data_IF_983649610410
#
_entry.id   IF_983649610410
#
_cell.length_a   1.000
_cell.length_b   1.000
_cell.length_c   1.000
_cell.angle_alpha   90.00
_cell.angle_beta   90.00
_cell.angle_gamma   90.00
#
_symmetry.space_group_name_H-M   'P 1'
#
loop_
_entity.id
_entity.type
_entity.pdbx_description
1 polymer ?
#
# COMPACT_ATOMS: atom_id res chain seq x y z
N UNK A 1 10.45 -7.20 -26.21
CA UNK A 1 10.91 -6.71 -24.95
C UNK A 1 9.20 -6.75 -24.27
N UNK A 2 8.94 -7.79 -23.41
CA UNK A 2 7.47 -6.89 -22.73
C UNK A 2 7.75 -6.11 -21.90
N UNK A 3 6.88 -5.51 -21.84
CA UNK A 3 6.42 -4.02 -20.99
C UNK A 3 6.30 -4.28 -19.48
N UNK A 4 6.62 -4.11 -18.60
CA UNK A 4 6.37 -3.97 -17.11
C UNK A 4 4.96 -4.08 -16.82
N UNK A 5 5.24 -5.07 -15.84
CA UNK A 5 3.48 -5.43 -15.28
C UNK A 5 3.21 -3.66 -14.89
N UNK A 6 2.22 -3.15 -14.84
CA UNK A 6 1.73 -1.25 -14.83
C UNK A 6 0.60 -1.41 -13.49
N UNK A 7 0.71 -1.36 -12.26
CA UNK A 7 0.05 -1.18 -11.24
C UNK A 7 -0.65 -0.08 -10.68
N UNK A 8 -2.24 0.18 -11.01
CA UNK A 8 -2.74 1.50 -9.98
C UNK A 8 -2.28 0.94 -8.60
N UNK A 9 -2.60 1.46 -8.04
CA UNK A 9 -2.23 1.66 -6.07
C UNK A 9 -3.32 2.53 -6.00
N UNK A 10 -4.24 1.85 -4.88
CA UNK A 10 -4.89 2.70 -4.07
C UNK A 10 -4.92 1.89 -2.22
N UNK A 11 -4.77 3.20 -1.75
CA UNK A 11 -4.52 3.36 -0.29
C UNK A 11 -4.93 4.41 0.41
N UNK A 12 -4.81 4.69 1.91
CA UNK A 12 -5.78 6.39 1.98
C UNK A 12 -4.86 7.09 2.25
N UNK A 13 -3.72 6.75 2.56
CA UNK A 13 -2.71 7.97 2.73
C UNK A 13 -1.59 8.11 2.11
N UNK A 14 -0.94 9.47 2.70
CA UNK A 14 0.54 9.75 2.06
C UNK A 14 1.80 9.10 3.05
N UNK A 15 1.75 8.20 3.64
CA UNK A 15 2.67 7.70 4.20
C UNK A 15 2.96 6.33 3.50
N UNK A 16 1.74 5.47 2.90
CA UNK A 16 1.85 4.52 2.25
C UNK A 16 2.13 4.82 1.03
N UNK A 17 1.88 6.10 0.27
CA UNK A 17 1.63 6.64 -0.90
C UNK A 17 3.16 6.92 -1.19
N UNK A 18 3.44 8.03 -0.47
CA UNK A 18 4.46 9.01 -0.99
C UNK A 18 4.21 10.11 -1.60
N UNK A 19 4.99 10.52 -2.88
CA UNK A 19 4.21 11.92 -3.56
C UNK A 19 3.16 11.30 -4.64
N UNK A 20 2.58 10.48 -5.04
CA UNK A 20 1.83 9.51 -5.78
C UNK A 20 0.56 9.88 -5.24
N UNK A 21 0.47 10.92 -4.47
CA UNK A 21 -1.32 11.29 -4.08
C UNK A 21 -1.57 12.88 -4.91
N UNK A 22 -3.18 12.31 -5.20
CA UNK A 22 -3.69 13.91 -6.21
C UNK A 22 -3.42 14.88 -5.98
N UNK A 23 -3.39 15.36 -4.52
CA UNK A 23 -3.37 16.87 -4.13
C UNK A 23 -1.96 17.26 -4.42
N UNK A 24 -1.05 16.48 -4.82
CA UNK A 24 0.70 16.74 -4.90
C UNK A 24 0.80 16.60 -6.55
N UNK A 25 -0.26 15.65 -7.29
CA UNK A 25 0.05 15.45 -8.64
C UNK A 25 -0.05 16.64 -9.60
N UNK A 26 0.77 17.05 -10.47
CA UNK A 26 0.42 18.35 -11.88
C UNK A 26 -1.37 16.35 -12.21
N UNK A 27 -2.07 17.77 -12.90
CA UNK A 27 -2.96 16.66 -13.88
C UNK A 27 -2.49 16.05 -15.11
N UNK A 28 -1.28 17.13 -15.63
CA UNK A 28 -0.27 16.05 -16.85
C UNK A 28 0.34 14.47 -16.30
N UNK A 29 0.06 14.17 -15.23
CA UNK A 29 0.93 12.94 -14.61
C UNK A 29 0.16 12.20 -14.73
N UNK A 30 -0.78 12.11 -14.73
CA UNK A 30 -2.07 11.03 -15.25
C UNK A 30 -1.26 9.92 -15.94
N UNK A 31 -1.44 8.67 -15.86
CA UNK A 31 -1.16 7.64 -17.02
C UNK A 31 0.50 7.38 -16.73
N UNK A 32 1.27 8.64 -16.13
CA UNK A 32 2.80 7.99 -16.08
C UNK A 32 2.84 7.20 -15.35
N UNK A 33 4.22 6.67 -15.48
CA UNK A 33 4.87 5.76 -14.71
C UNK A 33 5.47 6.44 -13.28
N UNK A 34 4.72 6.42 -12.19
CA UNK A 34 5.54 6.85 -10.91
C UNK A 34 7.20 6.71 -10.91
N UNK A 35 8.37 7.76 -10.48
CA UNK A 35 9.58 7.53 -10.32
C UNK A 35 9.54 6.79 -9.09
N UNK A 36 10.74 5.82 -9.16
CA UNK A 36 10.83 5.37 -7.65
C UNK A 36 11.32 6.31 -6.58
N UNK A 37 12.28 7.46 -7.28
CA UNK A 37 11.91 8.57 -6.02
C UNK A 37 10.94 8.99 -5.38
N UNK A 38 9.60 9.03 -5.92
CA UNK A 38 8.39 9.47 -5.40
C UNK A 38 7.20 8.30 -4.89
N UNK A 39 7.66 6.84 -4.99
CA UNK A 39 6.94 6.12 -4.33
C UNK A 39 7.50 6.11 -2.57
N UNK A 40 6.17 5.38 -2.19
CA UNK A 40 5.94 5.22 -0.49
C UNK A 40 6.72 3.80 -0.03
N UNK A 41 6.03 3.85 1.03
CA UNK A 41 7.01 2.70 1.72
C UNK A 41 5.92 1.74 1.13
N UNK A 42 4.17 1.42 1.03
CA UNK A 42 3.97 0.65 0.26
C UNK A 42 4.20 -0.15 -0.82
N UNK A 43 4.52 1.04 -1.99
CA UNK A 43 5.34 0.37 -3.54
C UNK A 43 6.13 0.10 -2.98
N UNK A 44 7.27 0.19 -1.91
CA UNK A 44 8.50 -0.64 -1.87
C UNK A 44 8.65 -2.05 -1.69
N UNK A 45 7.20 -2.31 -0.36
CA UNK A 45 7.17 -3.17 0.42
C UNK A 45 6.68 -4.65 -0.93
N UNK A 46 5.46 -3.47 -1.86
CA UNK A 46 4.96 -4.87 -2.88
C UNK A 46 6.29 -5.02 -4.11
N UNK A 47 6.67 -4.27 -4.62
CA UNK A 47 7.85 -4.04 -5.34
C UNK A 47 8.71 -5.00 -5.11
N UNK A 48 9.20 -5.27 -3.52
CA UNK A 48 10.38 -6.17 -3.18
C UNK A 48 9.65 -7.94 -2.83
N UNK A 49 8.31 -7.53 -2.48
CA UNK A 49 7.40 -9.04 -2.75
C UNK A 49 7.57 -9.72 -3.93
N UNK A 50 6.83 -8.75 -5.06
CA UNK A 50 7.06 -9.17 -6.28
C UNK A 50 8.58 -9.77 -6.66
N UNK A 51 9.34 -8.64 -6.84
CA UNK A 51 10.79 -9.27 -6.79
C UNK A 51 11.24 -10.33 -6.27
N UNK A 52 10.89 -10.64 -5.13
CA UNK A 52 11.03 -12.21 -4.49
C UNK A 52 10.40 -13.39 -5.38
N UNK A 53 9.53 -13.31 -5.98
CA UNK A 53 9.42 -14.33 -6.60
C UNK A 53 9.40 -14.09 -8.40
N UNK A 54 10.32 -13.44 -8.22
CA UNK A 54 10.82 -13.43 -9.59
C UNK A 54 10.30 -12.15 -10.39
N UNK A 55 9.29 -11.46 -10.27
CA UNK A 55 8.73 -10.62 -10.84
C UNK A 55 9.43 -9.11 -10.74
N UNK A 56 10.18 -9.11 -11.32
CA UNK A 56 11.02 -7.81 -11.40
C UNK A 56 10.44 -6.49 -12.16
N UNK A 57 10.08 -6.83 -13.15
CA UNK A 57 9.89 -5.49 -13.93
C UNK A 57 8.24 -5.14 -13.60
N UNK A 58 8.05 -4.35 -12.45
CA UNK A 58 7.16 -3.56 -11.70
C UNK A 58 7.00 -2.51 -12.16
N UNK A 59 6.06 -1.64 -12.43
CA UNK A 59 5.90 -0.15 -12.39
C UNK A 59 4.33 0.34 -12.24
N UNK A 60 4.53 1.36 -11.30
CA UNK A 60 3.26 2.36 -10.67
C UNK A 60 2.91 3.44 -11.30
N UNK A 61 1.60 3.70 -11.52
CA UNK A 61 1.16 4.53 -12.38
C UNK A 61 0.52 5.42 -12.15
N UNK A 62 0.95 7.00 -12.22
CA UNK A 62 -0.21 7.87 -11.41
C UNK A 62 -1.66 7.76 -11.65
N UNK A 63 -2.72 7.77 -11.13
CA UNK A 63 -3.49 8.13 -11.41
C UNK A 63 -4.05 9.80 -11.72
N UNK A 64 -5.23 9.56 -12.93
CA UNK A 64 -5.83 11.09 -13.37
C UNK A 64 -6.64 11.35 -12.31
N UNK A 65 -5.88 13.19 -12.02
CA UNK A 65 -6.51 13.86 -11.32
C UNK A 65 -8.19 13.78 -11.90
N UNK A 66 -9.42 13.57 -10.63
CA UNK A 66 -10.59 14.03 -10.81
C UNK A 66 -10.92 15.07 -10.53
N UNK A 67 -11.99 15.55 -11.69
CA UNK A 67 -12.03 17.49 -11.23
C UNK A 67 -12.98 17.72 -9.89
N UNK A 68 -13.46 16.26 -9.08
CA UNK A 68 -14.12 16.15 -7.86
C UNK A 68 -13.03 15.76 -6.60
N UNK A 69 -11.53 15.52 -7.36
CA UNK A 69 -10.72 15.20 -5.95
C UNK A 69 -10.67 16.96 -5.36
N UNK A 70 -11.71 17.20 -3.95
CA UNK A 70 -11.55 18.24 -3.30
C UNK A 70 -9.84 17.61 -2.48
N UNK A 71 -9.30 18.74 -1.80
CA UNK A 71 -7.84 18.39 -1.32
C UNK A 71 -7.99 17.73 0.17
N UNK A 72 -8.35 16.80 0.40
CA UNK A 72 -9.33 16.14 1.95
C UNK A 72 -8.13 14.69 1.40
N UNK A 73 -7.61 14.06 2.37
CA UNK A 73 -6.79 12.82 2.59
C UNK A 73 -8.18 12.29 3.21
N UNK A 74 -8.29 11.00 2.60
CA UNK A 74 -9.45 10.09 2.15
C UNK A 74 -9.19 9.05 3.55
N UNK A 75 -10.14 8.78 4.64
CA UNK A 75 -9.54 7.44 5.34
C UNK A 75 -10.34 6.30 4.34
N UNK A 76 -9.94 5.16 5.17
CA UNK A 76 -10.23 3.53 4.85
C UNK A 76 -11.63 3.52 4.37
N UNK A 77 -12.20 3.88 4.85
CA UNK A 77 -13.77 3.70 4.35
C UNK A 77 -14.28 4.70 3.01
N UNK A 78 -13.50 5.78 3.31
CA UNK A 78 -13.87 6.50 1.91
C UNK A 78 -13.29 6.29 0.66
N UNK A 79 -11.79 5.61 1.29
CA UNK A 79 -11.43 4.87 -0.07
C UNK A 79 -11.87 3.24 -1.11
N UNK A 80 -13.10 2.52 -0.14
CA UNK A 80 -13.40 1.45 -0.64
C UNK A 80 -15.16 1.70 -1.15
N UNK A 81 -15.16 2.67 -1.04
CA UNK A 81 -16.97 3.35 -1.54
C UNK A 81 -17.06 3.37 -2.83
N UNK A 82 -18.14 2.32 -3.33
CA UNK A 82 -18.36 2.22 -4.70
C UNK A 82 -18.08 2.93 -5.74
N UNK A 83 -18.95 4.50 -5.37
CA UNK A 83 -18.92 5.30 -6.10
C UNK A 83 -17.45 6.22 -6.02
N UNK A 84 -16.74 6.26 -5.61
CA UNK A 84 -15.05 6.88 -5.03
C UNK A 84 -14.43 5.39 -6.17
N UNK A 85 -14.33 4.08 -6.09
CA UNK A 85 -13.92 3.64 -6.65
C UNK A 85 -13.90 3.46 -8.18
N UNK A 86 -15.22 3.32 -8.43
CA UNK A 86 -15.47 3.40 -10.31
C UNK A 86 -15.04 4.65 -10.43
N UNK A 87 -15.00 6.00 -9.72
CA UNK A 87 -14.27 7.02 -10.53
C UNK A 87 -12.43 7.15 -10.87
N UNK A 88 -12.09 6.38 -9.55
CA UNK A 88 -10.66 6.26 -9.75
C UNK A 88 -10.30 5.58 -10.52
N UNK A 89 -10.74 4.42 -10.35
CA UNK A 89 -10.39 2.86 -11.34
C UNK A 89 -10.41 3.40 -12.85
N UNK A 90 -11.98 4.21 -13.53
CA UNK A 90 -12.07 4.55 -14.50
C UNK A 90 -11.63 5.59 -14.89
N UNK A 91 -10.73 6.55 -13.75
CA UNK A 91 -9.75 7.58 -14.41
C UNK A 91 -8.36 6.69 -15.13
N UNK A 92 -8.26 5.91 -15.30
CA UNK A 92 -7.28 4.99 -16.10
C UNK A 92 -7.87 4.98 -16.95
N UNK A 93 -6.49 4.61 -18.33
CA UNK A 93 -7.35 4.06 -19.54
C UNK A 93 -7.31 2.90 -19.32
N UNK A 94 -7.49 1.99 -20.18
CA UNK A 94 -7.54 0.04 -20.10
C UNK A 94 -5.78 -0.23 -20.52
N UNK A 95 -5.29 0.88 -21.26
CA UNK A 95 -3.76 0.47 -21.46
C UNK A 95 -2.54 0.70 -20.60
N UNK A 96 -3.04 1.82 -19.72
CA UNK A 96 -2.33 2.43 -18.64
C UNK A 96 -1.52 1.33 -17.49
N UNK A 97 -3.01 0.39 -16.97
CA UNK A 97 -3.03 -0.53 -15.61
C UNK A 97 -3.36 -1.78 -16.58
N UNK A 98 -2.29 -2.33 -15.96
CA UNK A 98 -2.34 -4.08 -15.98
C UNK A 98 -3.30 -4.60 -14.94
N UNK A 99 -2.76 -4.24 -13.75
CA UNK A 99 -3.44 -4.80 -12.47
C UNK A 99 -3.90 -3.21 -11.11
N UNK A 100 -4.96 -3.42 -10.23
CA UNK A 100 -5.41 -2.61 -9.58
C UNK A 100 -4.70 -3.43 -7.96
N UNK A 101 -4.34 -2.61 -7.11
CA UNK A 101 -3.77 -3.11 -5.63
C UNK A 101 -4.27 -1.92 -4.76
N UNK A 102 -5.69 -2.50 -3.70
CA UNK A 102 -6.09 -1.72 -2.89
C UNK A 102 -5.69 -2.68 -1.58
N UNK A 103 -5.28 -1.47 -0.87
CA UNK A 103 -4.91 -1.57 0.72
C UNK A 103 -5.20 -0.66 1.45
N UNK A 104 -6.50 -1.31 2.61
CA UNK A 104 -7.04 -0.78 3.44
C UNK A 104 -6.66 -1.06 4.76
N UNK A 105 -6.62 0.04 5.75
CA UNK A 105 -6.52 0.01 6.92
C UNK A 105 -7.86 -0.23 7.70
N UNK A 106 -7.61 -1.40 8.34
CA UNK A 106 -8.63 -2.20 9.21
C UNK A 106 -8.06 -1.73 10.30
N UNK A 107 -8.84 -1.10 11.16
CA UNK A 107 -8.60 -0.53 12.61
C UNK A 107 -8.97 -1.92 13.41
N UNK A 108 -10.10 -1.87 14.16
CA UNK A 108 -10.74 -3.04 14.99
C UNK A 108 -12.62 -3.17 14.55
N UNK A 109 -12.63 -2.65 13.04
CA UNK A 109 -13.62 -3.16 12.27
C UNK A 109 -13.28 -4.65 11.41
N UNK A 110 -12.40 -5.19 11.34
CA UNK A 110 -11.91 -5.80 10.38
C UNK A 110 -13.12 -7.36 9.67
N UNK A 111 -14.07 -7.90 10.53
CA UNK A 111 -15.31 -8.40 9.64
C UNK A 111 -15.85 -7.39 9.20
N UNK A 112 -16.64 -6.13 9.24
CA UNK A 112 -17.45 -4.86 8.45
C UNK A 112 -16.38 -4.44 7.12
N UNK A 113 -15.49 -4.46 7.08
CA UNK A 113 -14.40 -4.44 6.34
C UNK A 113 -14.37 -5.23 5.39
N UNK A 114 -13.97 -6.48 5.55
CA UNK A 114 -14.21 -7.96 4.90
C UNK A 114 -14.81 -8.17 3.79
N UNK A 115 -16.52 -7.42 4.22
CA UNK A 115 -17.35 -7.81 3.40
C UNK A 115 -17.42 -6.55 2.07
N UNK A 116 -17.03 -5.16 2.74
CA UNK A 116 -16.80 -3.78 2.29
C UNK A 116 -15.68 -3.82 0.85
N UNK A 117 -14.72 -4.69 1.57
CA UNK A 117 -13.67 -5.47 0.56
C UNK A 117 -13.68 -5.98 -0.16
N UNK A 118 -14.98 -6.82 -0.42
CA UNK A 118 -15.33 -8.19 -1.48
C UNK A 118 -16.08 -7.24 -2.51
N UNK A 119 -16.98 -6.43 -2.48
CA UNK A 119 -17.59 -5.33 -2.50
C UNK A 119 -16.77 -4.40 -3.19
N UNK A 120 -15.89 -3.63 -3.18
CA UNK A 120 -14.63 -2.69 -3.48
C UNK A 120 -13.96 -3.86 -4.74
N UNK A 121 -13.28 -5.13 -4.14
CA UNK A 121 -12.94 -5.96 -5.19
C UNK A 121 -13.96 -5.90 -6.42
N UNK A 122 -15.35 -6.37 -6.24
CA UNK A 122 -16.18 -6.19 -7.78
C UNK A 122 -16.26 -4.99 -8.84
N UNK A 123 -16.30 -4.05 -7.89
CA UNK A 123 -16.10 -2.23 -8.35
C UNK A 123 -15.19 -2.35 -8.79
N UNK A 124 -14.02 -2.57 -8.40
CA UNK A 124 -12.56 -1.98 -9.13
C UNK A 124 -12.70 -3.25 -10.64
N UNK A 125 -13.36 -4.71 -10.34
CA UNK A 125 -13.14 -5.38 -11.54
C UNK A 125 -14.27 -5.05 -12.81
N UNK A 126 -15.27 -4.39 -11.99
CA UNK A 126 -16.07 -4.30 -13.22
C UNK A 126 -15.92 -2.91 -14.11
N UNK A 127 -15.30 -2.22 -13.49
CA UNK A 127 -14.56 -0.62 -14.12
C UNK A 127 -13.12 -0.72 -14.53
N UNK A 128 -12.10 -1.62 -14.49
CA UNK A 128 -10.95 -1.88 -15.08
C UNK A 128 -11.29 -2.60 -16.38
N UNK A 129 -11.05 -1.63 -17.46
CA UNK A 129 -11.69 -2.46 -18.47
C UNK A 129 -10.32 -2.63 -19.83
N UNK A 130 -10.23 -3.37 -20.53
CA UNK A 130 -9.42 -3.69 -21.60
C UNK A 130 -9.89 -2.89 -22.75
N UNK A 131 -8.81 -3.01 -23.61
CA UNK A 131 -9.03 -1.98 -24.88
C UNK A 131 -10.50 -2.02 -25.75
N UNK A 132 -11.37 -3.07 -25.34
CA UNK A 132 -12.29 -3.39 -26.18
C UNK A 132 -13.84 -2.94 -25.16
N UNK A 133 -13.46 -2.49 -24.48
CA UNK A 133 -14.42 -1.98 -23.05
C UNK A 133 -14.55 -2.94 -22.07
N UNK A 134 -13.71 -4.31 -22.56
CA UNK A 134 -14.03 -5.65 -21.39
C UNK A 134 -13.75 -5.46 -19.91
N UNK A 135 -14.51 -5.93 -18.89
CA UNK A 135 -13.66 -5.90 -17.61
C UNK A 135 -12.72 -7.11 -17.59
N UNK A 136 -11.66 -6.19 -16.98
CA UNK A 136 -10.66 -7.31 -16.85
C UNK A 136 -10.34 -8.28 -15.04
N UNK A 137 -11.32 -9.28 -15.72
CA UNK A 137 -11.55 -10.24 -14.25
C UNK A 137 -10.35 -10.64 -13.97
N UNK A 138 -10.07 -10.88 -12.82
CA UNK A 138 -9.02 -11.11 -11.73
C UNK A 138 -7.42 -10.29 -11.58
N UNK A 139 -7.85 -9.10 -11.98
CA UNK A 139 -6.99 -8.14 -12.24
C UNK A 139 -6.40 -7.14 -10.56
N UNK A 140 -7.52 -7.64 -9.65
CA UNK A 140 -7.68 -6.59 -8.21
C UNK A 140 -7.03 -7.92 -7.46
N UNK A 141 -5.98 -7.16 -6.48
CA UNK A 141 -5.47 -7.58 -5.27
C UNK A 141 -5.85 -6.51 -3.88
N UNK A 142 -6.11 -7.18 -3.31
CA UNK A 142 -6.72 -6.64 -1.98
C UNK A 142 -5.46 -7.04 -0.83
N UNK A 143 -4.97 -5.61 0.25
CA UNK A 143 -4.64 -5.82 1.30
C UNK A 143 -5.30 -5.35 2.59
N UNK A 144 -5.64 -5.86 3.79
CA UNK A 144 -6.05 -5.56 4.89
C UNK A 144 -5.30 -5.17 5.38
N UNK A 145 -4.95 -3.73 6.10
CA UNK A 145 -4.03 -3.42 7.02
C UNK A 145 -4.63 -3.26 8.08
N UNK A 146 -4.30 -4.93 8.82
CA UNK A 146 -4.82 -5.00 10.59
C UNK A 146 -4.12 -3.69 11.41
N UNK A 147 -4.81 -2.98 11.68
CA UNK A 147 -4.33 -2.27 13.00
C UNK A 147 -3.66 -1.55 12.21
N UNK A 148 -3.71 -1.18 11.24
CA UNK A 148 -3.00 -0.11 10.35
C UNK A 148 -1.81 -0.45 9.03
N UNK A 149 -1.52 0.43 8.33
CA UNK A 149 -0.36 -0.29 7.96
C UNK A 149 0.96 -0.06 8.38
N UNK A 150 1.20 0.55 9.46
CA UNK A 150 2.02 0.91 10.12
C UNK A 150 2.26 -0.40 11.13
N UNK A 151 1.50 -1.48 11.32
CA UNK A 151 1.78 -2.84 11.81
C UNK A 151 2.86 -3.64 10.91
N UNK A 152 2.68 -3.51 9.04
CA UNK A 152 3.37 -4.39 8.74
C UNK A 152 5.15 -3.43 8.95
N UNK A 153 5.24 -2.51 8.97
CA UNK A 153 6.50 -1.87 9.25
C UNK A 153 6.96 -2.18 10.61
N UNK A 154 6.07 -2.42 11.66
CA UNK A 154 6.74 -2.26 12.96
C UNK A 154 6.92 -3.89 13.25
N UNK A 155 6.13 -4.37 12.20
CA UNK A 155 6.74 -6.40 12.33
C UNK A 155 8.37 -6.75 12.82
N UNK A 156 9.19 -6.06 12.11
CA UNK A 156 11.03 -5.78 12.18
C UNK A 156 11.01 -5.29 12.95
N UNK A 157 10.67 -5.46 14.58
CA UNK A 157 10.73 -4.30 15.97
C UNK A 157 12.76 -4.68 15.48
N UNK A 158 13.62 -5.33 15.56
CA UNK A 158 15.04 -5.41 15.47
C UNK A 158 15.73 -4.34 14.56
N UNK A 159 14.82 -4.15 13.51
CA UNK A 159 15.25 -3.95 12.37
C UNK A 159 14.97 -2.18 12.87
N UNK A 160 13.99 -1.69 12.78
CA UNK A 160 13.10 -0.63 13.58
C UNK A 160 14.00 0.40 14.59
N UNK A 161 14.37 -0.43 15.41
CA UNK A 161 15.05 -0.24 16.78
C UNK A 161 16.54 0.33 16.14
N UNK A 162 17.56 -0.24 15.10
CA UNK A 162 18.18 -0.13 14.56
C UNK A 162 18.33 1.05 14.09
N UNK A 163 17.37 1.35 12.86
CA UNK A 163 17.11 2.50 11.99
C UNK A 163 17.27 3.76 12.84
N UNK A 164 16.15 3.97 13.80
CA UNK A 164 16.00 4.97 14.58
C UNK A 164 16.88 5.14 15.38
N UNK A 165 17.66 3.63 16.34
CA UNK A 165 18.42 4.17 17.54
C UNK A 165 17.86 4.68 18.35
N UNK A 166 16.34 3.68 18.81
CA UNK A 166 15.71 3.52 19.50
C UNK A 166 15.87 2.15 20.46
N UNK A 167 14.93 2.16 21.87
CA UNK A 167 14.79 1.22 22.64
C UNK A 167 12.84 1.11 22.02
N UNK A 168 12.30 -0.40 21.59
CA UNK A 168 11.05 -0.57 21.25
C UNK A 168 10.88 -1.25 22.37
N UNK A 169 9.51 -1.08 22.80
CA UNK A 169 8.76 -1.68 24.14
C UNK A 169 9.06 -3.28 24.17
N UNK A 170 9.83 -3.89 24.96
CA UNK A 170 9.45 -5.47 24.64
C UNK A 170 8.35 -6.37 24.68
N UNK A 171 7.18 -5.69 25.08
CA UNK A 171 5.32 -6.40 24.92
C UNK A 171 5.17 -6.31 24.00
N UNK A 172 5.63 -6.16 22.99
CA UNK A 172 4.91 -6.21 21.42
C UNK A 172 4.50 -7.71 21.73
N UNK A 173 3.26 -7.83 21.51
CA UNK A 173 2.83 -9.32 20.74
C UNK A 173 3.61 -10.01 19.42
N UNK A 174 3.73 -11.37 19.14
CA UNK A 174 4.55 -11.76 18.73
C UNK A 174 3.87 -11.52 17.21
N UNK A 175 2.65 -12.07 17.46
CA UNK A 175 1.42 -11.77 16.06
C UNK A 175 0.85 -10.07 16.59
N UNK A 176 1.56 -9.56 15.61
CA UNK A 176 0.97 -7.89 16.05
C UNK A 176 -0.71 -7.82 15.36
N UNK A 177 -1.01 -8.76 14.54
CA UNK A 177 -2.55 -8.67 13.91
C UNK A 177 -3.55 -9.51 15.06
N UNK A 178 -2.88 -10.35 15.44
CA UNK A 178 -4.08 -10.88 16.73
C UNK A 178 -4.31 -10.57 18.01
N UNK A 179 -4.96 -9.44 18.23
CA UNK A 179 -5.40 -9.56 19.69
C UNK A 179 -7.04 -8.01 19.42
N UNK A 180 -7.62 -8.51 19.79
CA UNK A 180 -8.90 -7.66 20.09
C UNK A 180 -9.28 -7.36 21.10
N UNK A 181 -9.46 -5.82 20.66
CA UNK A 181 -9.54 -4.85 22.07
C UNK A 181 -8.89 -4.45 23.00
N UNK A 182 -9.28 -3.56 23.86
CA UNK A 182 -8.25 -3.02 24.88
C UNK A 182 -6.67 -3.86 25.58
N UNK A 183 -6.39 -4.82 24.90
CA UNK A 183 -4.65 -5.66 24.61
C UNK A 183 -4.15 -5.21 23.41
N UNK A 184 -4.57 -4.48 22.57
CA UNK A 184 -3.91 -4.53 21.32
C UNK A 184 -2.53 -4.08 21.51
N UNK A 185 -1.40 -4.17 20.80
CA UNK A 185 -0.64 -3.08 20.57
C UNK A 185 -0.55 -1.78 20.25
N UNK A 186 -0.71 -1.48 21.73
CA UNK A 186 -1.19 0.08 21.40
C UNK A 186 -1.00 0.67 20.31
N UNK A 187 -1.92 0.86 19.29
CA UNK A 187 -1.72 1.56 18.00
C UNK A 187 -0.19 1.16 17.67
N UNK A 188 -0.09 0.43 16.26
CA UNK A 188 1.76 0.88 15.94
C UNK A 188 1.87 1.57 15.11
N UNK A 189 0.88 2.62 14.69
CA UNK A 189 1.11 4.15 14.00
C UNK A 189 2.19 4.82 15.33
N UNK A 190 0.95 5.04 16.27
CA UNK A 190 1.77 5.89 17.65
C UNK A 190 3.31 5.17 17.90
N UNK A 191 3.03 3.88 18.38
CA UNK A 191 4.78 3.25 18.31
C UNK A 191 5.38 4.08 17.52
N UNK A 192 5.05 3.61 16.11
CA UNK A 192 6.39 4.08 14.95
C UNK A 192 6.35 5.69 14.97
N UNK A 193 5.36 6.44 14.91
CA UNK A 193 5.19 7.99 15.30
C UNK A 193 6.30 8.79 16.62
N UNK A 194 5.62 7.78 17.79
CA UNK A 194 7.01 8.49 18.96
C UNK A 194 8.31 7.57 18.76
N UNK A 195 8.55 6.62 18.04
CA UNK A 195 9.95 5.87 17.88
C UNK A 195 10.84 7.04 16.92
N UNK A 196 10.11 7.54 15.87
CA UNK A 196 10.54 8.50 14.96
C UNK A 196 10.55 9.40 15.53
N UNK A 197 9.42 10.12 16.41
CA UNK A 197 9.70 11.62 17.14
C UNK A 197 10.53 11.34 17.86
N UNK A 198 11.17 10.29 18.94
CA UNK A 198 11.98 10.07 19.95
C UNK A 198 13.76 10.33 19.07
N UNK A 199 13.60 9.58 17.89
CA UNK A 199 14.85 9.00 17.24
C UNK A 199 16.07 10.33 17.27
N UNK A 200 17.24 10.17 16.64
CA UNK A 200 18.14 11.32 16.07
C UNK A 200 17.86 11.02 14.71
N UNK A 201 16.81 9.91 13.90
CA UNK A 201 17.15 10.32 12.89
C UNK A 201 17.36 11.19 11.57
N UNK A 202 18.00 11.26 10.76
CA UNK A 202 17.87 12.10 10.08
C UNK A 202 17.04 12.23 8.62
N UNK A 203 16.52 12.90 7.53
CA UNK A 203 16.00 12.55 6.16
C UNK A 203 17.03 12.51 5.29
N UNK A 204 18.11 11.74 4.64
CA UNK A 204 18.96 11.69 3.59
C UNK A 204 18.69 12.47 3.04
N UNK A 205 17.61 12.50 2.10
CA UNK A 205 17.07 12.69 0.83
C UNK A 205 16.58 13.95 1.24
N UNK A 206 16.96 15.14 0.03
CA UNK A 206 16.29 16.72 0.43
C UNK A 206 15.16 16.81 0.38
N UNK A 207 14.34 15.48 -0.36
CA UNK A 207 12.73 15.54 -1.42
C UNK A 207 12.01 15.37 -0.12
N UNK A 208 12.42 14.70 0.67
CA UNK A 208 11.28 14.51 1.90
C UNK A 208 11.23 15.37 2.72
N UNK A 209 10.68 16.22 2.88
CA UNK A 209 11.12 17.25 4.01
C UNK A 209 10.32 16.46 5.23
N UNK A 210 9.41 15.40 5.22
CA UNK A 210 8.71 14.83 6.05
C UNK A 210 9.53 13.46 6.77
N UNK A 211 10.20 13.61 7.80
CA UNK A 211 10.95 12.67 8.10
C UNK A 211 10.01 11.44 8.69
N UNK A 212 8.77 11.74 8.85
CA UNK A 212 7.72 10.40 8.75
C UNK A 212 7.64 9.76 7.84
N UNK A 213 7.73 10.34 6.87
CA UNK A 213 7.59 9.66 5.26
C UNK A 213 9.20 9.29 4.80
N UNK A 214 10.00 9.84 5.07
CA UNK A 214 11.20 9.26 4.82
C UNK A 214 11.54 7.95 5.75
N UNK A 215 11.57 7.78 6.74
CA UNK A 215 11.75 7.27 7.69
C UNK A 215 10.70 5.78 7.19
N UNK A 216 9.27 6.03 7.28
CA UNK A 216 8.76 4.48 6.71
C UNK A 216 9.11 4.14 5.37
N UNK A 217 9.78 4.91 4.44
CA UNK A 217 10.20 4.44 3.20
C UNK A 217 11.49 3.43 3.12
N UNK A 218 12.15 4.00 3.96
CA UNK A 218 13.60 3.17 4.18
C UNK A 218 13.28 2.04 5.13
N UNK A 219 12.47 2.45 6.32
CA UNK A 219 12.07 0.76 6.84
C UNK A 219 11.38 0.03 6.30
N UNK A 220 11.02 0.54 4.62
CA UNK A 220 9.73 -0.61 3.65
C UNK A 220 10.96 -1.02 3.06
N UNK A 221 12.46 -0.39 2.60
CA UNK A 221 13.40 -1.05 1.92
C UNK A 221 14.02 -1.66 2.96
N UNK A 222 14.26 -1.75 3.69
CA UNK A 222 15.30 -2.94 4.70
C UNK A 222 14.61 -3.58 6.24
N UNK A 223 13.26 -3.28 6.36
CA UNK A 223 12.81 -4.95 6.63
C UNK A 223 12.76 -6.09 6.57
N UNK A 224 13.36 -7.06 7.64
CA UNK A 224 12.87 -8.47 6.94
C UNK A 224 11.41 -8.96 6.46
N UNK A 225 11.68 -9.14 5.26
CA UNK A 225 9.85 -9.69 4.91
C UNK A 225 9.37 -10.32 5.57
N UNK A 226 10.44 -11.74 5.78
CA UNK A 226 9.97 -12.69 6.05
C UNK A 226 9.56 -12.71 7.49
N UNK A 227 10.13 -12.21 8.41
CA UNK A 227 9.62 -11.69 9.74
C UNK A 227 7.94 -11.02 9.84
N UNK A 228 8.21 -9.82 8.52
CA UNK A 228 6.87 -9.10 8.74
C UNK A 228 5.87 -10.39 8.04
N UNK A 229 5.92 -11.47 7.44
CA UNK A 229 5.07 -12.75 6.89
C UNK A 229 4.56 -13.43 7.98
N UNK A 230 6.11 -13.56 9.05
CA UNK A 230 5.63 -14.39 10.16
C UNK A 230 4.60 -13.40 11.50
N UNK A 231 4.92 -12.64 11.12
CA UNK A 231 3.80 -11.47 13.05
C UNK A 231 3.11 -10.88 11.77
N UNK A 232 2.49 -11.21 10.97
CA UNK A 232 1.80 -10.73 10.19
C UNK A 232 0.84 -11.21 9.25
N UNK A 233 0.25 -12.33 9.60
CA UNK A 233 0.02 -13.69 8.76
C UNK A 233 -1.44 -13.11 8.42
N UNK A 234 -2.54 -12.67 9.37
CA UNK A 234 -3.67 -12.49 8.65
C UNK A 234 -4.47 -11.48 7.84
N UNK A 235 -3.01 -10.06 7.75
CA UNK A 235 -3.07 -9.02 6.95
C UNK A 235 -2.29 -8.97 6.31
N UNK A 236 -0.94 -9.26 6.24
CA UNK A 236 0.18 -8.85 5.15
C UNK A 236 0.47 -9.96 4.55
N UNK A 237 0.89 -11.07 5.34
CA UNK A 237 0.73 -12.70 4.13
C UNK A 237 -0.57 -12.86 3.42
N UNK A 238 -1.88 -12.77 4.07
CA UNK A 238 -2.59 -13.06 3.04
C UNK A 238 -3.13 -12.06 1.75
N UNK A 239 -2.41 -10.46 2.22
CA UNK A 239 -2.17 -9.90 1.20
C UNK A 239 -1.30 -10.30 -0.15
N UNK A 240 -0.16 -10.72 0.33
CA UNK A 240 1.78 -10.93 -0.35
C UNK A 240 1.18 -12.27 -1.04
N UNK A 241 0.08 -13.33 -0.89
CA UNK A 241 -0.21 -14.32 -1.57
C UNK A 241 -1.57 -14.01 -2.53
N UNK A 242 -2.00 -12.89 -2.50
CA UNK A 242 -3.28 -12.72 -3.52
C UNK A 242 -2.50 -11.86 -4.56
N UNK A 243 -1.41 -11.06 -3.81
CA UNK A 243 -0.59 -9.87 -4.84
C UNK A 243 -0.20 -10.84 -5.93
N UNK A 244 0.32 -11.97 -5.24
CA UNK A 244 1.58 -12.59 -6.31
C UNK A 244 0.69 -13.43 -7.00
N UNK A 245 -0.66 -13.84 -5.97
CA UNK A 245 -1.42 -14.84 -7.53
C UNK A 245 -1.76 -13.95 -8.42
N UNK A 246 -2.76 -12.65 -8.42
CA UNK A 246 -2.58 -11.92 -9.27
C UNK A 246 -1.79 -11.72 -10.22
N UNK A 247 -0.68 -11.19 -10.07
CA UNK A 247 0.33 -10.60 -10.57
C UNK A 247 1.25 -11.20 -11.58
N UNK A 248 1.33 -12.72 -11.39
CA UNK A 248 1.52 -14.33 -12.00
C UNK A 248 0.18 -13.89 -13.37
N UNK A 249 -0.79 -13.89 -13.09
CA UNK A 249 -1.98 -14.31 -14.07
C UNK A 249 -2.20 -12.60 -14.86
N UNK A 250 -1.67 -11.52 -13.75
CA UNK A 250 -1.25 -10.11 -14.66
C UNK A 250 -0.54 -9.92 -16.05
N UNK A 251 0.39 -10.70 -16.09
CA UNK A 251 1.82 -10.20 -17.31
C UNK A 251 0.91 -10.28 -18.56
N UNK A 252 1.47 -9.22 -19.25
CA UNK A 252 0.74 -9.33 -21.08
C UNK A 252 1.31 -10.67 -21.59
N UNK A 253 0.58 -10.59 -22.02
CA UNK A 253 0.90 -11.96 -23.01
C UNK A 253 1.98 -11.11 -24.44
N UNK A 254 3.35 -12.19 -24.21
CA UNK A 254 4.20 -11.51 -24.89
C UNK A 254 4.07 -11.34 -26.36
#
# INVERSE_FOLDING_TARGET
MSRPLRIGLISEGRLELGTSVPDILDPSDGGKIINPDQEGALHTLIRRELGGVGLNDVAFVHRHRTVKDNRILRTGHSVIQPKYLSRVVVSWKPEEVDMVVLVIDVDDELLSRQDKVAHAQTVVTQNLLDQDGVPRLNRCATGLAIKNFDTWLLADTDTVASLLSVVLAADLPHDLESLPGDRSPRNAKAILDSAIGSSAFQPQKPRVQNRHLEARWQLADIIHLDVVRERCQAGYLAFINQLVHVARNSQPLA
#
